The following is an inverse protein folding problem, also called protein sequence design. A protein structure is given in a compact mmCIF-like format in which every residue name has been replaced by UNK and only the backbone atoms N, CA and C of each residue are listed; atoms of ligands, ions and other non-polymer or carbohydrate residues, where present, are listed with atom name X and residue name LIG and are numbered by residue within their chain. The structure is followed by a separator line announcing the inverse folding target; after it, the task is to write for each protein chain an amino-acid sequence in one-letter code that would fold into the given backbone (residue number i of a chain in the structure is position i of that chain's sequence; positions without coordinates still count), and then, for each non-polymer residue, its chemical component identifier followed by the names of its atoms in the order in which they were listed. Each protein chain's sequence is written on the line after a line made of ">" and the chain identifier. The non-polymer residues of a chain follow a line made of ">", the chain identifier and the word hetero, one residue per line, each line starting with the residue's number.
data_IF_014570308142
#
_entry.id   IF_014570308142
#
_cell.length_a   1.000
_cell.length_b   1.000
_cell.length_c   1.000
_cell.angle_alpha   90.00
_cell.angle_beta   90.00
_cell.angle_gamma   90.00
#
_symmetry.space_group_name_H-M   'P 1'
#
loop_
_entity.id
_entity.type
_entity.pdbx_description
1 polymer ?
#
# COMPACT_ATOMS: atom_id res chain seq x y z
N UNK A 1 2.96 -7.64 8.69
CA UNK A 1 1.32 -7.94 8.49
C UNK A 1 2.05 -9.31 8.50
N UNK A 2 1.38 -10.36 8.88
CA UNK A 2 1.60 -11.86 8.87
C UNK A 2 0.34 -12.53 8.05
N UNK A 3 0.65 -12.99 6.98
CA UNK A 3 -0.42 -13.93 5.74
C UNK A 3 0.18 -15.47 5.61
N UNK A 4 -0.82 -16.18 5.32
CA UNK A 4 -0.11 -18.13 4.57
C UNK A 4 -0.23 -17.66 3.64
N UNK A 5 0.86 -18.46 2.61
CA UNK A 5 1.22 -18.82 1.78
C UNK A 5 1.80 -20.42 1.94
N UNK A 6 1.05 -21.21 0.61
CA UNK A 6 1.04 -22.88 0.70
C UNK A 6 0.83 -23.20 2.02
N UNK A 7 0.54 -22.89 2.97
CA UNK A 7 0.55 -23.29 4.12
C UNK A 7 1.79 -22.54 5.45
N UNK A 8 2.34 -21.96 4.89
CA UNK A 8 3.66 -21.73 5.40
C UNK A 8 3.12 -20.00 5.65
N UNK A 9 3.58 -19.46 7.22
CA UNK A 9 3.50 -18.02 7.64
C UNK A 9 4.19 -17.63 7.12
N UNK A 10 4.20 -16.49 6.26
CA UNK A 10 4.79 -15.01 6.08
C UNK A 10 4.80 -13.77 6.60
N UNK A 11 6.19 -13.44 6.71
CA UNK A 11 5.78 -11.72 7.41
C UNK A 11 6.24 -10.49 6.65
N UNK A 12 5.59 -9.66 6.72
CA UNK A 12 5.93 -8.88 5.72
C UNK A 12 6.22 -7.60 6.38
N UNK A 13 6.54 -6.88 6.68
CA UNK A 13 6.94 -5.29 7.22
C UNK A 13 6.95 -3.79 6.51
N UNK A 14 6.22 -3.00 6.25
CA UNK A 14 5.80 -1.95 6.03
C UNK A 14 5.94 -0.90 6.58
N UNK A 15 6.54 0.27 6.12
CA UNK A 15 6.86 1.39 6.41
C UNK A 15 6.44 2.65 5.61
N UNK A 16 5.84 3.81 6.35
CA UNK A 16 5.34 4.82 5.40
C UNK A 16 5.86 5.85 4.92
N UNK A 17 6.00 5.98 3.61
CA UNK A 17 6.86 7.14 2.93
C UNK A 17 6.96 8.19 2.06
N UNK A 18 6.80 9.04 2.22
CA UNK A 18 6.41 10.30 1.10
C UNK A 18 7.02 10.54 -0.18
N UNK A 19 6.31 10.72 -1.08
CA UNK A 19 7.03 10.83 -2.51
C UNK A 19 7.46 12.71 -2.49
N UNK A 20 8.29 12.87 -2.71
CA UNK A 20 8.59 14.08 -2.82
C UNK A 20 8.43 15.07 -3.80
N UNK A 21 7.81 14.46 -4.75
CA UNK A 21 7.91 14.75 -6.63
C UNK A 21 6.60 13.88 -6.86
N UNK A 22 5.36 15.00 -7.18
CA UNK A 22 4.66 14.01 -7.89
C UNK A 22 4.40 13.79 -9.36
N UNK A 23 5.48 13.90 -9.74
CA UNK A 23 5.88 13.62 -11.22
C UNK A 23 7.30 12.15 -11.33
N UNK A 24 7.32 11.79 -9.80
CA UNK A 24 7.97 10.76 -9.82
C UNK A 24 7.79 9.44 -10.80
N UNK A 25 9.23 9.30 -11.36
CA UNK A 25 9.08 8.07 -12.41
C UNK A 25 8.78 6.96 -12.28
N UNK A 26 8.10 5.82 -11.55
CA UNK A 26 8.14 4.66 -11.11
C UNK A 26 8.66 3.87 -12.54
N UNK A 27 10.12 2.86 -12.05
CA UNK A 27 10.33 2.28 -12.56
C UNK A 27 10.16 0.39 -12.24
N UNK A 28 9.57 0.09 -13.11
CA UNK A 28 9.02 -1.75 -13.05
C UNK A 28 10.09 -2.26 -13.20
N UNK A 29 10.66 -3.62 -12.27
CA UNK A 29 11.61 -4.46 -12.57
C UNK A 29 10.06 -6.11 -13.38
N UNK A 30 10.93 -6.51 -14.19
CA UNK A 30 10.44 -7.89 -14.85
C UNK A 30 9.37 -8.53 -13.72
N UNK A 31 9.05 -8.47 -12.22
CA UNK A 31 8.36 -9.20 -11.70
C UNK A 31 7.12 -8.39 -11.48
N UNK A 32 7.17 -7.11 -12.19
CA UNK A 32 5.91 -5.87 -12.29
C UNK A 32 5.48 -5.89 -13.30
N UNK A 33 3.93 -6.02 -13.54
CA UNK A 33 3.80 -5.82 -14.74
C UNK A 33 3.14 -4.27 -15.27
N UNK A 34 2.13 -3.35 -13.65
CA UNK A 34 1.76 -2.09 -14.19
C UNK A 34 1.85 -1.56 -12.73
N UNK A 35 1.86 -0.61 -12.75
CA UNK A 35 1.50 0.64 -11.56
C UNK A 35 0.69 1.60 -11.79
N UNK A 36 -0.25 1.80 -10.69
CA UNK A 36 -1.18 3.37 -11.01
C UNK A 36 -0.52 3.63 -9.48
N UNK A 37 -1.27 5.38 -9.22
CA UNK A 37 -1.17 5.99 -8.06
C UNK A 37 -2.83 5.95 -8.01
N UNK A 38 -3.57 6.07 -6.92
CA UNK A 38 -4.95 5.72 -6.60
C UNK A 38 -5.13 6.22 -5.57
N UNK A 39 -6.51 6.39 -5.09
CA UNK A 39 -6.76 6.66 -4.10
C UNK A 39 -7.29 5.43 -2.99
N UNK A 40 -7.16 5.66 -1.55
CA UNK A 40 -7.61 4.36 -1.41
C UNK A 40 -8.63 3.21 -1.10
N UNK A 41 -9.93 3.97 -1.64
CA UNK A 41 -10.83 3.63 -2.01
C UNK A 41 -10.76 2.18 -3.12
N UNK A 42 -10.05 2.76 -4.26
CA UNK A 42 -9.64 1.86 -5.16
C UNK A 42 -8.49 0.94 -5.26
N UNK A 43 -7.42 1.75 -4.20
CA UNK A 43 -6.64 0.28 -3.63
C UNK A 43 -6.77 -0.68 -2.91
N UNK A 44 -8.15 -0.22 -2.45
CA UNK A 44 -8.40 -1.36 -1.55
C UNK A 44 -9.95 -2.57 -2.62
N UNK A 45 -10.40 -1.79 -3.86
CA UNK A 45 -10.77 -2.39 -4.50
C UNK A 45 -10.20 -3.64 -5.06
N UNK A 46 -8.77 -2.86 -5.81
CA UNK A 46 -7.82 -3.66 -6.47
C UNK A 46 -6.76 -4.80 -5.62
N UNK A 47 -6.63 -4.74 -4.24
CA UNK A 47 -5.98 -5.30 -3.43
C UNK A 47 -6.98 -6.87 -2.94
N UNK A 48 -6.34 -7.92 -3.42
CA UNK A 48 -7.35 -9.36 -2.77
C UNK A 48 -7.33 -10.03 -1.67
N UNK A 49 -6.25 -8.78 -0.67
CA UNK A 49 -5.84 -10.14 0.51
C UNK A 49 -6.37 -8.79 1.57
N UNK A 50 -7.63 -9.57 2.59
CA UNK A 50 -7.78 -8.64 3.47
C UNK A 50 -6.84 -8.07 4.54
N UNK A 51 -5.83 -8.65 4.90
CA UNK A 51 -4.50 -8.42 5.84
C UNK A 51 -3.73 -7.10 4.91
N UNK A 52 -3.60 -6.78 4.02
CA UNK A 52 -3.27 -5.38 2.90
C UNK A 52 -4.03 -4.53 3.21
N UNK A 53 -5.45 -4.38 2.93
CA UNK A 53 -6.66 -4.17 3.20
C UNK A 53 -6.61 -3.42 4.34
N UNK A 54 -6.31 -4.07 5.72
CA UNK A 54 -6.25 -3.61 7.04
C UNK A 54 -5.41 -3.06 7.24
N UNK A 55 -4.03 -3.32 6.45
CA UNK A 55 -3.00 -2.47 6.83
C UNK A 55 -2.74 -0.82 5.91
N UNK A 56 -3.43 -0.92 4.55
CA UNK A 56 -3.59 0.30 4.35
C UNK A 56 -4.65 1.60 4.82
N UNK A 57 -5.48 0.75 5.22
CA UNK A 57 -6.67 1.53 6.14
C UNK A 57 -5.71 2.26 7.37
N UNK A 58 -5.18 1.26 8.08
CA UNK A 58 -4.46 1.98 9.14
C UNK A 58 -3.26 2.97 8.77
N UNK A 59 -2.84 2.73 7.83
CA UNK A 59 -2.09 3.87 7.18
C UNK A 59 -2.60 5.25 6.88
N UNK A 60 -3.94 5.20 5.90
CA UNK A 60 -4.49 6.32 5.92
C UNK A 60 -5.01 6.81 7.31
N UNK A 61 -5.68 6.36 7.46
CA UNK A 61 -5.95 6.40 9.29
C UNK A 61 -5.17 7.23 9.80
N UNK A 62 -3.95 7.13 10.25
CA UNK A 62 -2.57 7.07 10.75
C UNK A 62 -2.05 8.87 10.31
N UNK A 63 -2.07 9.18 8.44
CA UNK A 63 -1.86 10.12 7.96
C UNK A 63 -2.55 11.43 8.39
N UNK A 64 -3.90 10.90 8.13
CA UNK A 64 -4.82 11.70 8.20
C UNK A 64 -4.68 12.07 9.67
N UNK A 65 -4.83 11.59 10.73
CA UNK A 65 -4.92 12.05 12.40
C UNK A 65 -3.16 12.84 12.43
N UNK A 66 -2.28 12.58 11.67
CA UNK A 66 -0.93 13.07 12.34
C UNK A 66 -0.76 14.68 11.41
N UNK A 67 -1.11 14.34 10.27
CA UNK A 67 -0.96 15.70 8.73
C UNK A 67 -2.00 15.85 8.59
N UNK A 68 -3.25 15.66 8.62
CA UNK A 68 -4.72 16.60 7.86
C UNK A 68 -4.36 15.54 6.50
N UNK A 69 -5.68 15.98 5.83
CA UNK A 69 -6.07 16.02 4.62
C UNK A 69 -4.76 15.47 4.02
N UNK A 70 -4.13 14.72 3.03
CA UNK A 70 -3.28 14.46 2.05
C UNK A 70 -4.22 14.15 0.58
N UNK A 71 -5.45 14.73 0.41
CA UNK A 71 -6.77 14.60 -0.37
C UNK A 71 -6.77 15.89 -1.47
#
# INVERSE_FOLDING_TARGET
>A
MFYYVNSELKRVTYWLAKANDINLQVKLSHEHLDFRWVKLSDALDLTGREEMKEMLTKADDYIEKNFGEFC
#
